data_IF_464974517189
#
_entry.id   IF_464974517189
#
_cell.length_a   1.000
_cell.length_b   1.000
_cell.length_c   1.000
_cell.angle_alpha   90.00
_cell.angle_beta   90.00
_cell.angle_gamma   90.00
#
_symmetry.space_group_name_H-M   'P 1'
#
loop_
_entity.id
_entity.type
_entity.pdbx_description
1 polymer ?
#
# COMPACT_ATOMS: atom_id res chain seq x y z
N UNK A 1 -18.03 3.90 -8.62
CA UNK A 1 -16.79 4.58 -8.25
C UNK A 1 -16.44 3.93 -7.78
N UNK A 2 -14.60 3.79 -8.43
CA UNK A 2 -13.36 2.52 -8.06
C UNK A 2 -12.79 3.34 -6.95
N UNK A 3 -13.11 3.22 -5.43
CA UNK A 3 -12.04 3.15 -4.54
C UNK A 3 -10.61 2.70 -4.95
N UNK A 4 -9.86 3.06 -5.00
CA UNK A 4 -8.48 2.79 -5.18
C UNK A 4 -7.68 2.10 -4.17
N UNK A 5 -7.90 1.01 -3.88
CA UNK A 5 -7.58 1.05 -1.89
C UNK A 5 -6.24 -0.42 -2.79
N UNK A 6 -4.84 0.20 -2.29
CA UNK A 6 -3.67 -0.97 -2.06
C UNK A 6 -3.85 -1.00 -0.85
N UNK A 7 -3.12 -2.20 -1.19
CA UNK A 7 -3.06 -3.03 -0.19
C UNK A 7 -1.39 -4.00 -0.19
N UNK A 8 -0.75 -4.59 1.03
CA UNK A 8 0.29 -4.77 0.98
C UNK A 8 0.31 -6.32 0.06
N UNK A 9 -0.72 -7.12 0.11
CA UNK A 9 -1.01 -8.04 -0.78
C UNK A 9 -1.44 -7.75 -2.28
N UNK A 10 -1.92 -6.83 -2.54
CA UNK A 10 -2.27 -6.25 -3.81
C UNK A 10 -0.80 -5.68 -4.35
N UNK A 11 0.07 -5.05 -3.43
CA UNK A 11 1.55 -4.87 -4.04
C UNK A 11 1.98 -6.05 -4.52
N UNK A 12 2.03 -7.21 -3.75
CA UNK A 12 2.58 -8.20 -3.81
C UNK A 12 2.70 -9.00 -5.16
N UNK A 13 0.91 -9.13 -5.53
CA UNK A 13 0.59 -9.14 -6.41
C UNK A 13 0.55 -9.01 -7.92
N UNK A 14 0.65 -7.66 -8.04
CA UNK A 14 0.66 -6.48 -9.21
C UNK A 14 2.26 -6.62 -9.49
N UNK A 15 3.06 -6.50 -8.93
CA UNK A 15 4.55 -6.18 -9.01
C UNK A 15 5.36 -7.44 -8.30
N UNK A 16 4.91 -8.52 -8.19
CA UNK A 16 5.40 -10.07 -7.48
C UNK A 16 6.52 -9.51 -6.63
N UNK A 17 6.35 -8.78 -5.85
CA UNK A 17 7.36 -8.28 -4.66
C UNK A 17 6.86 -9.49 -3.32
N UNK A 18 7.93 -9.53 -2.67
CA UNK A 18 7.60 -10.50 -1.45
C UNK A 18 7.10 -9.25 -0.58
N UNK A 19 6.75 -9.63 0.41
CA UNK A 19 6.02 -8.78 1.89
C UNK A 19 7.06 -7.94 2.00
N UNK A 20 8.52 -7.94 2.16
CA UNK A 20 9.48 -7.29 2.61
C UNK A 20 9.40 -6.52 1.94
N UNK A 21 9.76 -6.54 0.47
CA UNK A 21 9.76 -5.67 -0.30
C UNK A 21 8.24 -4.36 -0.45
N UNK A 22 7.32 -5.07 -0.95
CA UNK A 22 5.72 -4.36 -0.84
C UNK A 22 5.85 -3.30 0.41
N UNK A 23 5.97 -3.33 1.62
CA UNK A 23 5.88 -3.49 2.55
C UNK A 23 6.96 -1.57 2.83
N UNK A 24 7.96 -1.95 2.15
CA UNK A 24 8.98 -0.87 1.81
C UNK A 24 8.69 -0.18 1.10
N UNK A 25 8.29 -0.63 -0.48
CA UNK A 25 7.79 0.64 -1.16
C UNK A 25 6.75 0.96 -0.88
N UNK A 26 5.62 0.64 -0.05
CA UNK A 26 4.43 1.68 0.55
C UNK A 26 4.73 2.43 1.49
N UNK A 27 5.68 2.44 2.49
CA UNK A 27 6.04 3.10 3.44
C UNK A 27 7.31 4.42 2.75
N UNK A 28 7.63 4.18 1.94
CA UNK A 28 7.81 5.22 0.76
C UNK A 28 6.90 6.00 -0.04
N UNK A 29 6.05 4.99 -0.65
CA UNK A 29 5.05 6.25 -1.23
C UNK A 29 4.06 6.98 -0.26
N UNK A 30 4.14 6.71 1.32
CA UNK A 30 3.51 7.89 1.73
C UNK A 30 4.28 8.54 2.33
N UNK A 31 5.92 7.95 2.54
CA UNK A 31 6.71 9.62 2.88
C UNK A 31 6.99 10.49 1.66
N UNK A 32 6.61 9.90 0.72
CA UNK A 32 7.01 10.53 -0.39
C UNK A 32 5.23 11.83 -0.89
N UNK A 33 3.54 11.23 0.15
CA UNK A 33 2.97 11.78 0.06
C UNK A 33 2.42 11.11 -1.38
N UNK A 34 2.75 10.26 -1.80
CA UNK A 34 1.66 9.78 -2.88
C UNK A 34 0.76 9.13 -2.84
N UNK A 35 0.72 7.84 -1.94
CA UNK A 35 -0.43 7.84 -0.86
C UNK A 35 -0.39 8.18 0.25
N UNK A 36 -1.70 7.69 0.81
CA UNK A 36 -1.98 7.79 2.70
C UNK A 36 -2.54 6.65 3.35
N UNK A 37 -1.76 6.05 3.95
CA UNK A 37 -2.44 5.46 4.80
C UNK A 37 -3.59 5.28 5.44
N UNK A 38 -4.94 3.94 5.59
CA UNK A 38 -5.86 4.20 6.06
C UNK A 38 -6.07 2.53 6.82
N UNK A 39 -7.35 2.74 7.88
CA UNK A 39 -7.52 1.95 7.79
C UNK A 39 -6.79 0.92 9.16
N UNK A 40 -7.48 0.10 10.03
CA UNK A 40 -6.94 -1.09 11.21
C UNK A 40 -5.36 -0.59 11.23
N UNK A 41 -4.86 -0.82 12.63
CA UNK A 41 -3.58 -1.25 12.46
C UNK A 41 -2.66 -2.54 12.15
N UNK A 42 -4.03 -3.93 12.46
CA UNK A 42 -3.69 -5.00 11.68
C UNK A 42 -4.50 -5.47 10.34
N UNK A 43 -5.19 -4.50 9.80
CA UNK A 43 -5.23 -4.78 8.43
C UNK A 43 -5.18 -3.61 7.52
N UNK A 44 -4.04 -2.83 7.57
CA UNK A 44 -3.96 -1.12 6.96
C UNK A 44 -4.10 -1.44 5.26
N UNK A 45 -4.79 -0.51 4.66
CA UNK A 45 -4.76 -0.04 3.50
C UNK A 45 -4.62 1.20 3.11
N UNK A 46 -4.31 1.31 1.55
CA UNK A 46 -3.23 2.71 1.08
C UNK A 46 -4.51 2.87 -0.24
N UNK A 47 -4.75 4.15 0.31
CA UNK A 47 -5.10 5.16 -0.58
C UNK A 47 -4.18 5.99 -1.29
N UNK A 48 -4.58 6.08 -3.16
CA UNK A 48 -4.22 7.63 -3.58
C UNK A 48 -4.36 8.77 -2.59
N UNK A 49 -3.18 9.44 -2.07
CA UNK A 49 -3.31 11.00 -1.79
C UNK A 49 -4.14 12.05 -2.61
#
# INVERSE_FOLDING_TARGET
AATHFITCRTMQRQFRLRETAARKWLKRFVEQGVIRREGARNAPVYIKA
#
